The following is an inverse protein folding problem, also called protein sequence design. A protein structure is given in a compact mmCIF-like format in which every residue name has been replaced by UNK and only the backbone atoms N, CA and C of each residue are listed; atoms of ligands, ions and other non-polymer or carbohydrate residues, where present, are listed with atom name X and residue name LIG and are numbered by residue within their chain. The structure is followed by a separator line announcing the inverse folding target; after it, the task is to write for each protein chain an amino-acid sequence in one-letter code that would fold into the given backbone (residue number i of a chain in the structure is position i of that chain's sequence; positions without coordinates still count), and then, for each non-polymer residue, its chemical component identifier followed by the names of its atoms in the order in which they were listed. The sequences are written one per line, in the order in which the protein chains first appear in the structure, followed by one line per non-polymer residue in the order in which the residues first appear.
data_IF_885087046262
#
_entry.id   IF_885087046262
#
_cell.length_a   1.000
_cell.length_b   1.000
_cell.length_c   1.000
_cell.angle_alpha   90.00
_cell.angle_beta   90.00
_cell.angle_gamma   90.00
#
_symmetry.space_group_name_H-M   'P 1'
#
loop_
_entity.id
_entity.type
_entity.pdbx_description
1 polymer ?
#
# COMPACT_ATOMS: atom_id res chain seq x y z
N UNK A 1 4.39 -26.66 13.56
CA UNK A 1 3.30 -26.87 14.31
C UNK A 1 3.59 -25.59 14.94
N UNK A 2 4.59 -25.09 15.86
CA UNK A 2 4.44 -23.73 16.34
C UNK A 2 5.27 -23.11 15.73
N UNK A 3 5.98 -23.31 15.19
CA UNK A 3 6.55 -21.97 13.76
C UNK A 3 5.77 -21.34 12.98
N UNK A 4 4.68 -22.50 12.25
CA UNK A 4 3.96 -22.00 11.20
C UNK A 4 3.10 -21.16 11.80
N UNK A 5 2.37 -21.52 13.09
CA UNK A 5 1.34 -20.31 13.51
C UNK A 5 1.99 -19.25 13.94
N UNK A 6 3.42 -19.03 14.27
CA UNK A 6 4.17 -17.47 14.79
C UNK A 6 3.93 -17.22 13.18
N UNK A 7 4.53 -17.30 11.97
CA UNK A 7 5.25 -17.09 10.91
C UNK A 7 3.59 -16.49 10.58
N UNK A 8 2.37 -16.89 10.43
CA UNK A 8 0.78 -16.72 10.24
C UNK A 8 0.41 -15.50 10.71
N UNK A 9 0.85 -15.71 12.40
CA UNK A 9 0.56 -14.54 13.05
C UNK A 9 1.16 -13.51 12.91
N UNK A 10 2.22 -13.71 12.69
CA UNK A 10 3.13 -12.56 12.59
C UNK A 10 2.73 -11.50 10.89
N UNK A 11 2.74 -12.43 9.75
CA UNK A 11 2.18 -12.13 8.45
C UNK A 11 0.55 -11.03 9.21
N UNK A 12 -0.20 -11.85 9.47
CA UNK A 12 -1.78 -11.42 9.85
C UNK A 12 -1.54 -9.52 10.73
N UNK A 13 -0.02 -9.84 11.52
CA UNK A 13 -0.15 -8.31 12.37
C UNK A 13 0.45 -7.27 11.27
N UNK A 14 1.50 -7.33 10.74
CA UNK A 14 1.75 -6.56 9.49
C UNK A 14 0.74 -6.33 8.59
N UNK A 15 0.15 -7.05 7.92
CA UNK A 15 -1.13 -6.76 7.00
C UNK A 15 -1.96 -5.77 7.80
N UNK A 16 -2.41 -6.07 8.99
CA UNK A 16 -3.39 -5.39 9.62
C UNK A 16 -2.68 -3.67 10.25
N UNK A 17 -1.21 -3.84 10.10
CA UNK A 17 -0.93 -2.36 10.74
C UNK A 17 -0.97 -1.96 9.16
N UNK A 18 -0.48 -2.58 8.02
CA UNK A 18 -0.30 -1.61 6.78
C UNK A 18 -1.66 -1.03 6.86
N UNK A 19 -2.74 -1.68 6.07
CA UNK A 19 -4.22 -1.20 6.43
C UNK A 19 -4.55 -0.15 7.29
N UNK A 20 -4.27 -0.08 8.52
CA UNK A 20 -4.68 0.46 9.98
C UNK A 20 -3.99 1.96 9.40
N UNK A 21 -2.32 1.80 8.79
CA UNK A 21 -1.56 3.25 8.29
C UNK A 21 -2.54 3.61 7.20
N UNK A 22 -3.08 2.81 5.97
CA UNK A 22 -3.30 3.35 5.02
C UNK A 22 -5.18 4.08 4.97
N UNK A 23 -5.76 3.52 6.53
CA UNK A 23 -7.17 4.02 6.40
C UNK A 23 -6.54 5.35 7.32
N UNK A 24 -5.99 5.40 8.07
CA UNK A 24 -5.59 6.20 9.07
C UNK A 24 -4.97 7.78 8.38
N UNK A 25 -3.83 7.31 7.61
CA UNK A 25 -3.29 8.34 6.38
C UNK A 25 -4.63 9.06 5.60
N UNK A 26 -5.01 8.08 4.98
CA UNK A 26 -6.62 8.82 4.10
C UNK A 26 -7.11 9.65 4.90
N UNK A 27 -7.75 9.13 6.34
CA UNK A 27 -8.73 9.89 7.23
C UNK A 27 -8.22 11.39 7.52
N UNK A 28 -6.51 11.11 7.75
CA UNK A 28 -6.23 12.63 8.40
C UNK A 28 -6.11 13.42 6.82
N UNK A 29 -5.54 13.01 6.01
CA UNK A 29 -5.33 13.67 4.81
C UNK A 29 -6.78 14.46 4.22
N UNK A 30 -7.88 13.89 4.46
CA UNK A 30 -9.40 14.07 4.19
C UNK A 30 -9.57 15.28 5.15
N UNK A 31 -9.23 14.92 6.37
CA UNK A 31 -9.37 15.86 8.02
C UNK A 31 -8.37 17.28 7.39
N UNK A 32 -7.27 17.21 7.13
CA UNK A 32 -6.95 18.52 6.56
C UNK A 32 -7.39 18.90 5.51
N UNK A 33 -7.58 18.22 4.09
CA UNK A 33 -8.05 18.55 3.01
C UNK A 33 -9.31 19.54 3.49
N UNK A 34 -10.74 18.99 4.18
CA UNK A 34 -11.43 19.96 4.93
C UNK A 34 -11.00 21.00 5.42
N UNK A 35 -10.25 20.84 6.55
CA UNK A 35 -9.68 22.49 7.10
C UNK A 35 -8.92 23.11 5.99
N UNK A 36 -8.54 23.31 5.12
CA UNK A 36 -8.15 23.83 3.90
C UNK A 36 -8.67 24.55 3.24
N UNK A 37 -10.17 24.17 2.75
CA UNK A 37 -11.02 24.73 2.29
C UNK A 37 -12.12 25.16 2.88
N UNK A 38 -12.46 25.00 4.47
CA UNK A 38 -12.31 26.13 5.94
C UNK A 38 -12.11 27.14 5.68
N UNK A 39 -10.06 27.42 5.33
CA UNK A 39 -9.29 28.15 5.34
C UNK A 39 -9.15 29.15 4.05
N UNK A 40 -10.14 28.96 3.10
CA UNK A 40 -10.43 29.48 1.84
C UNK A 40 -8.84 29.16 0.77
N UNK A 41 -8.40 27.90 1.55
CA UNK A 41 -7.63 27.63 0.18
C UNK A 41 -7.76 27.88 -1.23
N UNK A 42 -6.92 28.46 -2.15
CA UNK A 42 -7.87 27.65 -3.49
C UNK A 42 -7.61 25.88 -3.66
N UNK A 43 -8.97 25.45 -4.62
CA UNK A 43 -9.02 24.48 -4.77
C UNK A 43 -8.16 23.34 -4.93
N UNK A 44 -7.66 24.08 -6.06
CA UNK A 44 -6.28 23.58 -6.87
C UNK A 44 -5.11 23.52 -5.89
N UNK A 45 -4.98 24.02 -4.79
CA UNK A 45 -3.75 23.37 -3.83
C UNK A 45 -4.25 22.59 -2.97
N UNK A 46 -5.27 22.99 -2.70
CA UNK A 46 -6.34 21.80 -1.16
C UNK A 46 -6.16 20.30 -2.18
N UNK A 47 -6.13 20.45 -3.39
CA UNK A 47 -6.71 19.42 -4.06
C UNK A 47 -5.28 18.02 -4.41
N UNK A 48 -4.56 19.74 -4.91
CA UNK A 48 -2.99 18.44 -5.03
C UNK A 48 -2.23 18.10 -3.68
N UNK A 49 -2.36 18.84 -2.90
CA UNK A 49 -2.32 18.46 -1.31
C UNK A 49 -2.78 17.30 -0.76
N UNK A 50 -4.02 17.44 -0.90
CA UNK A 50 -4.74 15.94 -0.21
C UNK A 50 -4.53 14.68 -1.43
N UNK A 51 -3.80 14.99 -2.35
CA UNK A 51 -3.84 13.77 -3.50
C UNK A 51 -2.23 13.24 -3.01
N UNK A 52 -1.03 14.61 -2.69
CA UNK A 52 0.08 14.27 -2.45
C UNK A 52 -0.09 13.43 -0.72
N UNK A 53 -1.03 13.95 0.30
CA UNK A 53 -0.67 13.38 1.97
C UNK A 53 -1.29 11.53 1.22
N UNK A 54 -2.37 11.56 0.75
CA UNK A 54 -3.22 10.21 0.57
C UNK A 54 -1.79 9.67 -0.09
N UNK A 55 -1.45 9.81 -1.08
CA UNK A 55 -0.41 9.17 -2.15
C UNK A 55 1.00 8.31 -0.88
N UNK A 56 1.59 9.55 0.40
CA UNK A 56 1.83 9.16 1.33
C UNK A 56 1.30 8.11 1.98
N UNK A 57 0.48 7.91 2.70
CA UNK A 57 0.22 6.95 3.19
C UNK A 57 -0.17 5.70 2.53
N UNK A 58 -0.66 6.02 1.31
CA UNK A 58 -0.76 4.69 0.60
C UNK A 58 0.78 4.01 0.61
N UNK A 59 1.28 4.49 -0.02
CA UNK A 59 2.84 4.07 -0.25
C UNK A 59 3.68 3.45 1.32
N UNK A 60 3.58 4.14 1.99
CA UNK A 60 3.67 3.66 3.29
C UNK A 60 2.93 2.46 4.04
N UNK A 61 2.04 2.16 3.35
CA UNK A 61 0.80 1.26 3.53
C UNK A 61 1.16 0.05 3.00
N UNK A 62 1.54 -0.22 2.09
CA UNK A 62 2.11 -1.09 0.80
C UNK A 62 3.34 -1.77 1.59
N UNK A 63 4.38 -0.48 1.84
CA UNK A 63 5.38 -1.63 2.28
C UNK A 63 5.40 -2.63 3.20
N UNK A 64 4.13 -2.06 4.47
CA UNK A 64 4.32 -3.42 5.33
C UNK A 64 3.62 -4.63 4.67
N UNK A 65 2.08 -4.02 3.62
CA UNK A 65 1.63 -4.93 3.02
C UNK A 65 2.59 -5.87 2.43
N UNK A 66 3.53 -5.04 1.81
CA UNK A 66 4.58 -5.86 1.17
C UNK A 66 5.31 -7.11 2.04
N UNK A 67 5.87 -6.53 2.96
CA UNK A 67 6.23 -7.61 4.03
C UNK A 67 5.10 -8.43 4.49
N UNK A 68 4.11 -8.26 4.65
CA UNK A 68 2.96 -9.26 5.06
C UNK A 68 2.88 -10.17 3.85
N UNK A 69 3.07 -10.15 2.81
CA UNK A 69 3.18 -11.22 1.71
C UNK A 69 4.28 -12.08 1.36
N UNK A 70 5.72 -11.44 1.52
CA UNK A 70 6.73 -12.03 1.67
C UNK A 70 6.57 -12.97 3.29
N UNK A 71 6.09 -12.82 4.24
CA UNK A 71 6.54 -13.64 5.30
C UNK A 71 5.31 -14.84 5.13
N UNK A 72 3.75 -14.04 4.10
CA UNK A 72 3.17 -15.54 4.38
C UNK A 72 3.57 -16.24 3.12
N UNK A 73 3.74 -16.10 2.67
CA UNK A 73 4.69 -16.82 1.27
C UNK A 73 5.93 -17.70 1.54
N UNK A 74 6.64 -17.13 2.56
CA UNK A 74 7.99 -18.32 3.18
C UNK A 74 7.07 -19.47 3.99
N UNK A 75 5.87 -19.17 4.70
CA UNK A 75 4.79 -20.07 5.96
C UNK A 75 4.85 -21.00 5.79
N UNK A 76 4.32 -21.48 4.21
CA UNK A 76 3.09 -22.41 4.04
C UNK A 76 3.86 -23.73 3.35
N UNK A 77 3.52 -24.92 4.03
CA UNK A 77 3.99 -26.26 3.33
C UNK A 77 3.24 -26.42 2.62
N UNK A 78 4.06 -26.63 1.32
CA UNK A 78 3.95 -26.72 0.02
C UNK A 78 3.04 -27.65 -0.62
N UNK A 79 1.85 -27.89 -0.15
CA UNK A 79 0.59 -28.06 -1.53
C UNK A 79 0.51 -27.79 -2.54
N UNK A 80 -0.20 -28.33 -3.91
CA UNK A 80 0.18 -27.58 -4.98
C UNK A 80 -1.22 -26.79 -4.93
N UNK A 81 -2.20 -27.47 -3.92
CA UNK A 81 -3.65 -26.42 -4.72
C UNK A 81 -3.34 -25.75 -3.27
N UNK A 82 -2.64 -24.88 -2.17
CA UNK A 82 -2.70 -24.18 -1.38
C UNK A 82 -1.74 -22.80 -2.09
N UNK A 83 -0.46 -23.35 -2.46
CA UNK A 83 -0.08 -22.80 -3.27
C UNK A 83 -0.44 -22.13 -4.21
N UNK A 84 -1.15 -22.74 -5.15
CA UNK A 84 -2.32 -22.18 -6.41
C UNK A 84 -3.01 -21.00 -5.94
N UNK A 85 -4.08 -20.89 -4.62
CA UNK A 85 -4.92 -20.41 -4.67
C UNK A 85 -3.41 -18.49 -3.69
N UNK A 86 -2.83 -19.10 -2.80
CA UNK A 86 -1.61 -17.99 -2.30
C UNK A 86 -0.92 -17.24 -3.67
N UNK A 87 -0.54 -18.20 -4.65
CA UNK A 87 0.29 -17.24 -6.11
C UNK A 87 -1.30 -16.21 -6.62
N UNK A 88 -2.26 -17.04 -6.58
CA UNK A 88 -3.36 -15.80 -7.17
C UNK A 88 -3.72 -15.07 -6.72
N UNK A 89 -3.37 -14.72 -5.08
CA UNK A 89 -3.75 -13.56 -4.37
C UNK A 89 -2.69 -12.92 -4.36
N UNK A 90 -1.57 -13.23 -4.07
CA UNK A 90 -0.17 -12.22 -4.45
C UNK A 90 -0.43 -11.84 -5.52
N UNK A 91 -0.46 -12.51 -6.93
CA UNK A 91 -0.92 -12.11 -8.19
C UNK A 91 -1.62 -10.69 -8.67
N UNK A 92 -2.99 -10.98 -7.86
CA UNK A 92 -3.73 -9.99 -7.65
C UNK A 92 -3.33 -8.71 -7.09
N UNK A 93 -2.51 -8.92 -5.82
CA UNK A 93 -2.17 -7.65 -5.35
C UNK A 93 -0.91 -7.11 -6.06
N UNK A 94 -0.26 -8.06 -6.19
CA UNK A 94 0.70 -7.21 -6.84
C UNK A 94 0.61 -6.14 -8.15
N UNK A 95 -0.17 -6.52 -9.05
CA UNK A 95 -1.21 -6.19 -10.33
C UNK A 95 -1.63 -4.77 -9.98
N UNK A 96 -2.54 -5.13 -8.54
CA UNK A 96 -3.11 -4.21 -7.85
C UNK A 96 -2.21 -2.85 -7.50
N UNK A 97 -1.52 -3.01 -6.51
CA UNK A 97 -0.35 -2.51 -6.52
C UNK A 97 0.60 -1.51 -7.11
N UNK A 98 0.90 -2.42 -8.25
CA UNK A 98 1.07 -1.42 -9.77
C UNK A 98 1.06 -0.58 -9.91
N UNK A 99 -0.57 -1.03 -10.64
CA UNK A 99 -1.29 -0.25 -10.92
C UNK A 99 -1.98 1.42 -10.64
N UNK A 100 -1.71 1.02 -9.00
CA UNK A 100 -1.98 2.36 -8.29
C UNK A 100 -1.01 3.21 -8.34
N UNK A 101 0.39 2.04 -7.91
CA UNK A 101 1.79 3.42 -7.91
C UNK A 101 1.71 3.60 -9.59
N UNK A 102 1.41 3.08 -10.68
CA UNK A 102 1.52 3.68 -11.89
C UNK A 102 0.42 5.26 -11.93
N UNK A 103 -0.67 4.75 -11.04
CA UNK A 103 -1.88 5.93 -11.56
C UNK A 103 -1.23 7.04 -10.36
N UNK A 104 -0.70 7.18 -9.24
CA UNK A 104 -0.18 7.86 -8.52
C UNK A 104 1.18 9.22 -9.43
N UNK A 105 1.79 7.96 -9.74
CA UNK A 105 3.23 8.40 -10.78
C UNK A 105 2.88 9.23 -11.96
N UNK A 106 2.56 8.76 -12.74
CA UNK A 106 1.75 9.09 -13.90
C UNK A 106 2.82 8.36 -14.71
N UNK A 107 3.78 7.59 -14.15
CA UNK A 107 4.90 7.03 -15.01
C UNK A 107 4.70 5.25 -14.96
N UNK A 108 5.91 4.73 -15.69
CA UNK A 108 5.81 3.32 -15.79
C UNK A 108 6.98 3.34 -14.53
N UNK A 109 7.17 2.36 -13.69
CA UNK A 109 8.45 2.11 -12.79
C UNK A 109 9.61 1.75 -13.38
N UNK A 110 9.73 1.71 -14.80
CA UNK A 110 10.74 1.31 -15.53
C UNK A 110 11.53 2.41 -16.01
N UNK A 111 10.46 3.98 -15.87
CA UNK A 111 10.88 4.85 -16.65
C UNK A 111 11.59 5.90 -16.16
N UNK A 112 12.85 6.19 -15.92
CA UNK A 112 13.98 6.93 -15.58
C UNK A 112 13.83 8.17 -15.20
N UNK A 113 13.60 9.12 -14.19
CA UNK A 113 13.38 10.33 -14.44
C UNK A 113 14.70 11.19 -15.32
N UNK A 114 14.27 12.15 -15.69
CA UNK A 114 14.74 13.07 -16.55
C UNK A 114 16.33 13.36 -15.89
N UNK A 115 17.37 13.72 -16.68
CA UNK A 115 18.20 14.36 -15.82
C UNK A 115 18.20 15.79 -15.77
N UNK A 116 17.85 16.42 -14.39
CA UNK A 116 18.00 17.76 -13.72
C UNK A 116 19.11 18.34 -14.67
N UNK A 117 18.25 19.28 -15.39
CA UNK A 117 19.23 20.46 -15.74
C UNK A 117 20.25 21.21 -15.15
#
# INVERSE_FOLDING_TARGET
MDYEHFVVAAARVVELTGVVVMLAGALVASLAYGRRLMRRTPHQEAYHALRADLGRAILLGLEFLVIADIIGTVAIEPTLQNLGVLAVIVAIRTLLSFALELEVSGRWPWQRPPPAP
#
